data_IF_177859767327
#
_entry.id   IF_177859767327
#
_cell.length_a   1.000
_cell.length_b   1.000
_cell.length_c   1.000
_cell.angle_alpha   90.00
_cell.angle_beta   90.00
_cell.angle_gamma   90.00
#
_symmetry.space_group_name_H-M   'P 1'
#
loop_
_entity.id
_entity.type
_entity.pdbx_description
1 polymer ?
#
# COMPACT_ATOMS: atom_id res chain seq x y z
N UNK A 1 -9.39 -25.94 33.52
CA UNK A 1 -8.97 -25.82 31.67
C UNK A 1 -7.22 -25.75 32.21
N UNK A 2 -6.78 -26.27 31.06
CA UNK A 2 -5.36 -26.23 30.66
C UNK A 2 -5.05 -24.81 29.85
N UNK A 3 -3.64 -23.53 30.77
CA UNK A 3 -4.10 -22.17 30.23
C UNK A 3 -4.01 -22.32 28.58
N UNK A 4 -4.62 -21.34 27.92
CA UNK A 4 -4.63 -21.12 26.38
C UNK A 4 -2.91 -20.59 25.75
N UNK A 5 -2.77 -21.29 25.02
CA UNK A 5 -1.49 -21.83 24.67
C UNK A 5 -0.75 -20.18 23.86
N UNK A 6 0.26 -19.59 25.08
CA UNK A 6 0.51 -18.49 24.34
C UNK A 6 1.68 -18.15 23.62
N UNK A 7 1.65 -17.41 22.87
CA UNK A 7 2.99 -17.39 21.63
C UNK A 7 4.41 -16.96 22.38
N UNK A 8 4.37 -16.24 23.48
CA UNK A 8 5.68 -16.24 24.27
C UNK A 8 6.58 -17.13 24.39
N UNK A 9 6.03 -18.57 24.50
CA UNK A 9 6.66 -20.07 24.66
C UNK A 9 7.54 -19.94 23.16
N UNK A 10 6.93 -20.30 21.95
CA UNK A 10 7.28 -19.51 20.67
C UNK A 10 8.38 -18.78 20.46
N UNK A 11 8.11 -17.72 21.18
CA UNK A 11 8.78 -16.25 20.57
C UNK A 11 9.89 -16.51 21.73
N UNK A 12 10.19 -17.24 22.67
CA UNK A 12 11.36 -16.99 23.52
C UNK A 12 12.20 -18.16 22.64
N UNK A 13 11.86 -18.63 21.79
CA UNK A 13 12.52 -20.23 21.32
C UNK A 13 13.19 -19.29 19.82
N UNK A 14 12.73 -18.57 19.44
CA UNK A 14 12.95 -18.07 18.04
C UNK A 14 13.49 -16.51 18.31
N UNK A 15 13.20 -15.91 18.60
CA UNK A 15 13.89 -14.67 18.89
C UNK A 15 15.54 -14.44 19.24
N UNK A 16 16.31 -15.11 20.43
CA UNK A 16 17.51 -15.46 20.40
C UNK A 16 18.19 -16.05 18.99
N UNK A 17 17.99 -16.83 18.04
CA UNK A 17 17.84 -17.33 17.30
C UNK A 17 18.32 -16.31 16.13
N UNK A 18 17.11 -15.18 15.81
CA UNK A 18 17.42 -13.83 15.30
C UNK A 18 18.55 -13.27 15.65
N UNK A 19 18.70 -13.02 16.97
CA UNK A 19 19.99 -11.86 17.62
C UNK A 19 21.70 -13.03 17.79
N UNK A 20 21.45 -14.10 17.63
CA UNK A 20 22.47 -15.21 17.45
C UNK A 20 23.36 -15.09 15.73
N UNK A 21 22.28 -14.12 14.80
CA UNK A 21 22.74 -13.89 13.37
C UNK A 21 22.34 -15.74 12.32
N UNK A 22 21.11 -16.09 12.93
CA UNK A 22 20.47 -17.24 12.68
C UNK A 22 19.45 -17.29 11.85
N UNK A 23 19.35 -16.52 11.47
CA UNK A 23 17.93 -16.43 10.67
C UNK A 23 16.79 -17.67 10.21
N UNK A 24 17.44 -18.01 9.47
CA UNK A 24 17.29 -19.47 8.53
C UNK A 24 16.81 -20.25 9.42
N UNK A 25 17.26 -20.79 10.64
CA UNK A 25 16.89 -21.69 11.40
C UNK A 25 15.89 -20.55 12.56
N UNK A 26 15.55 -19.52 12.83
CA UNK A 26 14.58 -18.81 13.43
C UNK A 26 13.05 -19.18 12.65
N UNK A 27 13.62 -18.54 10.93
CA UNK A 27 12.28 -19.13 10.47
C UNK A 27 11.53 -20.44 9.83
N UNK A 28 12.50 -21.19 10.32
CA UNK A 28 12.14 -22.81 10.26
C UNK A 28 11.16 -22.91 11.54
N UNK A 29 12.09 -22.94 12.42
CA UNK A 29 11.34 -22.68 13.74
C UNK A 29 10.02 -22.17 14.11
N UNK A 30 9.68 -20.62 14.05
CA UNK A 30 8.82 -20.21 13.66
C UNK A 30 7.34 -20.98 12.48
N UNK A 31 8.01 -21.14 11.44
CA UNK A 31 7.37 -21.76 10.67
C UNK A 31 6.64 -23.58 11.09
N UNK A 32 7.60 -24.00 11.92
CA UNK A 32 7.09 -25.52 12.82
C UNK A 32 6.35 -25.16 13.58
N UNK A 33 6.39 -23.81 14.35
CA UNK A 33 5.63 -23.51 15.37
C UNK A 33 4.05 -23.49 15.05
N UNK A 34 4.00 -22.22 13.95
CA UNK A 34 3.20 -21.42 13.23
C UNK A 34 1.89 -23.18 12.95
N UNK A 35 2.60 -23.79 12.13
CA UNK A 35 2.01 -24.78 11.92
C UNK A 35 1.50 -25.90 12.87
N UNK A 36 2.17 -26.02 14.09
CA UNK A 36 1.26 -26.63 14.64
C UNK A 36 0.36 -25.88 15.16
N UNK A 37 0.56 -25.05 15.94
CA UNK A 37 -0.58 -24.25 16.25
C UNK A 37 -1.73 -24.01 15.20
N UNK A 38 -1.73 -24.02 13.95
CA UNK A 38 -2.89 -23.69 13.11
C UNK A 38 -3.35 -25.55 13.19
N UNK A 39 -2.57 -26.36 13.18
CA UNK A 39 -2.96 -28.09 13.39
C UNK A 39 -3.74 -27.97 14.23
N UNK A 40 -3.56 -27.30 15.64
CA UNK A 40 -4.05 -27.59 16.91
C UNK A 40 -5.65 -26.12 17.02
N UNK A 41 -5.83 -25.73 15.49
CA UNK A 41 -7.04 -24.93 15.69
C UNK A 41 -6.63 -23.31 16.47
N UNK A 42 -5.39 -23.62 16.89
CA UNK A 42 -4.81 -21.98 17.76
C UNK A 42 -4.64 -20.90 16.28
N UNK A 43 -4.97 -20.39 15.46
CA UNK A 43 -4.92 -19.77 14.66
C UNK A 43 -4.36 -18.36 15.04
N UNK A 44 -4.91 -17.79 16.37
CA UNK A 44 -4.22 -16.27 16.61
C UNK A 44 -3.37 -16.30 17.09
N UNK A 45 -3.12 -17.54 17.90
CA UNK A 45 -1.47 -17.66 18.56
C UNK A 45 -0.34 -18.00 16.99
N UNK A 46 -0.89 -18.68 15.98
CA UNK A 46 0.19 -18.75 15.02
C UNK A 46 0.15 -17.59 14.30
N UNK A 47 -0.77 -16.72 13.98
CA UNK A 47 -0.34 -15.08 13.29
C UNK A 47 0.63 -14.52 14.31
N UNK A 48 0.33 -14.71 15.32
CA UNK A 48 0.88 -13.98 16.32
C UNK A 48 2.72 -14.17 16.37
N UNK A 49 2.80 -15.10 16.85
CA UNK A 49 3.75 -16.30 16.60
C UNK A 49 4.94 -15.57 15.20
N UNK A 50 4.04 -15.65 14.38
CA UNK A 50 4.28 -15.23 12.77
C UNK A 50 4.92 -14.08 12.78
N UNK A 51 3.87 -12.94 13.23
CA UNK A 51 3.74 -11.56 12.76
C UNK A 51 4.57 -11.15 13.89
N UNK A 52 5.35 -11.67 14.84
CA UNK A 52 6.56 -11.07 15.43
C UNK A 52 7.89 -11.54 15.16
N UNK A 53 7.86 -12.88 14.29
CA UNK A 53 9.14 -13.44 14.46
C UNK A 53 9.24 -12.39 12.93
N UNK A 54 8.91 -12.23 11.96
CA UNK A 54 8.65 -11.02 10.87
C UNK A 54 9.21 -10.37 10.96
N UNK A 55 8.56 -9.33 11.96
CA UNK A 55 8.87 -8.07 12.14
C UNK A 55 10.30 -8.01 12.51
N UNK A 56 11.13 -8.88 13.48
CA UNK A 56 12.17 -8.82 14.40
C UNK A 56 12.76 -9.40 12.89
N UNK A 57 12.77 -10.25 12.10
CA UNK A 57 13.84 -10.80 10.95
C UNK A 57 13.79 -9.49 10.04
N UNK A 58 12.61 -8.76 9.76
CA UNK A 58 12.49 -7.59 8.65
C UNK A 58 13.70 -6.30 9.47
N UNK A 59 13.30 -6.43 10.42
CA UNK A 59 14.67 -4.83 11.02
C UNK A 59 16.15 -5.29 11.10
N UNK A 60 16.51 -6.83 11.53
CA UNK A 60 17.59 -6.94 11.54
C UNK A 60 18.00 -7.12 10.16
N UNK A 61 17.37 -7.66 9.12
CA UNK A 61 17.43 -7.70 7.48
C UNK A 61 17.96 -6.03 6.66
N UNK A 62 17.99 -5.54 7.70
CA UNK A 62 17.99 -3.34 7.09
C UNK A 62 19.43 -3.44 7.27
N UNK A 63 19.67 -4.14 7.86
CA UNK A 63 21.48 -3.83 8.15
C UNK A 63 22.28 -4.73 7.39
N UNK A 64 22.18 -6.02 6.73
CA UNK A 64 23.02 -6.48 6.01
C UNK A 64 22.33 -6.47 4.52
N UNK A 65 22.29 -5.88 3.77
CA UNK A 65 22.20 -5.64 2.62
C UNK A 65 22.31 -7.08 1.54
N UNK A 66 23.69 -7.88 2.05
CA UNK A 66 24.03 -8.47 1.03
C UNK A 66 24.35 -10.45 1.08
N UNK A 67 23.49 -10.21 1.90
CA UNK A 67 23.44 -12.14 2.25
C UNK A 67 21.76 -12.52 2.07
N UNK A 68 21.88 -13.93 1.78
CA UNK A 68 20.38 -14.88 1.97
C UNK A 68 19.81 -14.73 2.67
N UNK A 69 19.80 -14.03 4.05
CA UNK A 69 19.13 -13.67 5.07
C UNK A 69 17.66 -13.29 5.00
N UNK A 70 17.79 -12.25 3.62
CA UNK A 70 16.64 -11.62 3.65
C UNK A 70 15.05 -12.24 2.99
N UNK A 71 15.87 -14.03 2.15
CA UNK A 71 14.96 -14.73 1.95
C UNK A 71 14.08 -15.65 3.02
N UNK A 72 14.35 -15.42 4.11
CA UNK A 72 14.06 -16.25 5.28
C UNK A 72 12.95 -15.53 5.71
N UNK A 73 13.01 -13.69 6.20
CA UNK A 73 12.40 -13.07 6.79
C UNK A 73 11.22 -13.11 6.09
N UNK A 74 11.23 -13.38 4.38
CA UNK A 74 10.38 -13.10 3.41
C UNK A 74 9.50 -14.40 3.23
N UNK A 75 9.83 -15.36 2.97
CA UNK A 75 8.98 -16.70 3.62
C UNK A 75 8.04 -16.44 4.66
N UNK A 76 8.29 -16.07 5.73
CA UNK A 76 8.31 -15.74 7.55
C UNK A 76 6.61 -15.11 7.32
N UNK A 77 7.00 -13.88 6.37
CA UNK A 77 5.77 -12.57 5.97
C UNK A 77 4.61 -13.18 4.97
N UNK A 78 5.57 -14.16 4.22
CA UNK A 78 4.40 -14.68 3.18
C UNK A 78 3.09 -15.31 3.69
N UNK A 79 4.29 -16.46 4.81
CA UNK A 79 3.03 -17.13 5.37
C UNK A 79 1.89 -16.73 6.84
N UNK A 80 2.34 -15.83 7.40
CA UNK A 80 1.89 -15.06 7.90
C UNK A 80 0.96 -14.01 7.25
N UNK A 81 1.12 -13.36 6.73
CA UNK A 81 -0.08 -12.81 5.65
C UNK A 81 -1.41 -13.83 5.06
N UNK A 82 -0.36 -15.41 4.50
CA UNK A 82 -1.63 -16.40 4.75
C UNK A 82 -2.40 -16.92 5.28
N UNK A 83 -2.34 -16.73 6.81
CA UNK A 83 -2.74 -17.16 8.26
C UNK A 83 -3.94 -15.89 8.56
N UNK A 84 -3.36 -14.82 8.13
CA UNK A 84 -3.89 -13.50 8.97
C UNK A 84 -5.21 -13.54 8.54
N UNK A 85 -6.68 -13.04 9.10
CA UNK A 85 -7.85 -12.82 9.50
C UNK A 85 -8.27 -11.46 9.23
N UNK A 86 -9.67 -11.33 8.84
CA UNK A 86 -10.13 -9.93 8.47
C UNK A 86 -10.19 -9.18 9.87
N UNK A 87 -9.67 -8.21 9.85
CA UNK A 87 -9.23 -7.27 10.95
C UNK A 87 -8.05 -7.06 11.14
N UNK A 88 -6.78 -7.23 10.37
CA UNK A 88 -5.73 -7.63 10.69
C UNK A 88 -5.19 -7.02 9.77
N UNK A 89 -5.55 -5.59 9.04
CA UNK A 89 -4.80 -5.52 7.89
C UNK A 89 -3.57 -4.36 8.11
N UNK A 90 -3.93 -3.85 9.88
CA UNK A 90 -2.92 -3.22 10.34
C UNK A 90 -1.48 -3.44 10.20
N UNK A 91 -1.48 -4.96 10.46
CA UNK A 91 -0.07 -5.91 10.94
C UNK A 91 0.20 -6.23 9.01
N UNK A 92 -0.49 -5.82 7.95
CA UNK A 92 -0.03 -6.11 7.08
C UNK A 92 0.85 -4.74 6.60
N UNK A 93 0.04 -3.84 6.78
CA UNK A 93 0.52 -2.10 6.77
C UNK A 93 2.07 -2.29 8.09
N UNK A 94 1.86 -2.60 9.15
CA UNK A 94 3.30 -2.26 9.71
C UNK A 94 4.48 -3.45 8.97
N UNK A 95 4.34 -4.11 8.23
CA UNK A 95 5.08 -5.50 7.85
C UNK A 95 5.94 -4.80 6.44
N UNK A 96 4.74 -3.97 5.64
CA UNK A 96 5.20 -3.25 4.55
C UNK A 96 6.12 -1.89 4.83
N UNK A 97 6.10 -1.62 5.87
CA UNK A 97 6.90 -0.38 6.44
C UNK A 97 7.99 -1.04 6.66
N UNK A 98 7.96 -2.19 6.91
CA UNK A 98 9.34 -2.52 7.49
C UNK A 98 9.87 -3.12 6.29
N UNK A 99 9.92 -3.50 4.74
CA UNK A 99 10.21 -3.16 3.54
C UNK A 99 11.18 -2.00 3.49
N UNK A 100 12.64 -2.06 2.91
CA UNK A 100 13.09 -1.23 2.57
C UNK A 100 12.71 -0.87 1.38
N UNK A 101 13.59 0.69 0.26
CA UNK A 101 12.51 0.74 -1.08
C UNK A 101 13.48 0.07 -2.35
N UNK A 102 14.22 -0.56 -2.10
CA UNK A 102 15.61 -1.39 -2.76
C UNK A 102 15.01 -2.78 -2.69
N UNK A 103 14.50 -3.14 -2.19
CA UNK A 103 13.63 -4.17 -1.77
C UNK A 103 12.97 -4.98 -2.73
N UNK A 104 13.64 -5.79 -3.53
CA UNK A 104 12.95 -6.92 -4.80
C UNK A 104 11.61 -7.62 -4.15
N UNK A 105 11.42 -7.53 -2.92
CA UNK A 105 10.57 -8.43 -2.03
C UNK A 105 8.83 -7.09 -1.96
N UNK A 106 9.68 -6.44 -1.87
CA UNK A 106 8.13 -4.72 -0.85
C UNK A 106 7.09 -5.47 -2.25
N UNK A 107 7.34 -5.48 -3.76
CA UNK A 107 6.17 -5.14 -4.30
C UNK A 107 5.47 -6.53 -4.57
N UNK A 108 6.42 -7.93 -4.04
CA UNK A 108 6.17 -9.03 -3.58
C UNK A 108 4.56 -9.11 -2.95
N UNK A 109 4.99 -8.12 -1.23
CA UNK A 109 4.59 -8.54 -0.32
C UNK A 109 3.62 -7.61 -0.28
N UNK A 110 3.30 -6.63 -1.22
CA UNK A 110 2.57 -5.12 -1.33
C UNK A 110 1.11 -5.90 -2.46
N UNK A 111 1.81 -6.82 -3.67
CA UNK A 111 0.77 -7.34 -4.41
C UNK A 111 0.07 -8.42 -3.89
N UNK A 112 0.39 -9.40 -3.00
CA UNK A 112 -0.15 -10.18 -1.69
C UNK A 112 -1.01 -10.05 -0.88
N UNK A 113 -0.54 -8.71 0.13
CA UNK A 113 -1.69 -8.26 0.80
C UNK A 113 -2.87 -7.70 0.20
N UNK A 114 -2.69 -6.82 -0.68
CA UNK A 114 -3.81 -6.84 -1.75
C UNK A 114 -4.61 -7.94 -2.42
N UNK A 115 -3.81 -9.22 -2.68
CA UNK A 115 -4.71 -9.94 -3.43
C UNK A 115 -5.28 -10.89 -2.15
N UNK A 116 -4.35 -10.76 -1.06
CA UNK A 116 -4.92 -11.16 0.14
C UNK A 116 -6.30 -10.37 0.82
N UNK A 117 -6.82 -9.55 1.13
CA UNK A 117 -7.24 -8.51 1.40
C UNK A 117 -8.50 -8.60 0.20
N UNK A 118 -8.46 -8.46 -1.01
CA UNK A 118 -9.01 -8.96 -1.99
C UNK A 118 -10.25 -10.52 -1.94
N UNK A 119 -9.57 -11.30 -1.29
CA UNK A 119 -10.49 -12.80 -1.25
C UNK A 119 -10.83 -12.61 0.28
N UNK A 120 -10.23 -12.03 1.10
CA UNK A 120 -10.78 -12.54 2.46
C UNK A 120 -11.51 -10.88 3.27
N UNK A 121 -11.30 -9.89 2.61
CA UNK A 121 -12.28 -8.74 3.02
C UNK A 121 -13.09 -8.20 2.30
N UNK A 122 -14.01 -7.40 2.63
CA UNK A 122 -15.56 -7.04 1.96
C UNK A 122 -15.10 -6.43 0.75
N UNK A 123 -13.94 -6.26 0.53
CA UNK A 123 -13.91 -5.31 -1.12
C UNK A 123 -12.91 -6.22 -2.07
N UNK A 124 -13.85 -6.85 -2.95
CA UNK A 124 -13.63 -7.47 -4.21
C UNK A 124 -12.10 -6.75 -4.94
N UNK A 125 -11.67 -5.76 -4.47
CA UNK A 125 -10.89 -5.04 -4.87
C UNK A 125 -9.32 -5.09 -4.56
N UNK A 126 -9.73 -5.47 -2.93
CA UNK A 126 -8.63 -4.79 -1.88
C UNK A 126 -8.84 -4.09 -0.77
N UNK A 127 -8.11 -4.00 0.21
CA UNK A 127 -8.58 -3.09 1.15
C UNK A 127 -8.12 -1.79 0.69
N UNK A 128 -9.31 -0.56 1.08
CA UNK A 128 -8.75 0.60 0.81
C UNK A 128 -7.84 1.49 1.66
N UNK A 129 -7.84 1.11 3.08
CA UNK A 129 -6.20 1.53 3.92
C UNK A 129 -5.40 0.92 3.16
N UNK A 130 -5.01 -0.15 2.57
CA UNK A 130 -3.92 -0.91 2.44
C UNK A 130 -3.46 -0.42 1.20
N UNK A 131 -4.42 0.13 0.01
CA UNK A 131 -3.83 0.85 -1.37
C UNK A 131 -4.26 2.02 -1.22
N UNK A 132 -4.44 2.88 -0.01
CA UNK A 132 -4.00 4.47 0.15
C UNK A 132 -2.24 4.46 0.51
N UNK A 133 -1.98 3.19 1.87
CA UNK A 133 -0.58 3.27 1.96
C UNK A 133 0.15 3.14 1.14
N UNK A 134 -0.31 1.82 0.60
CA UNK A 134 0.57 1.27 -0.87
C UNK A 134 1.12 2.28 -1.83
N UNK A 135 -0.37 3.03 -2.31
CA UNK A 135 0.10 3.92 -3.09
C UNK A 135 0.99 5.36 -2.53
N UNK A 136 0.55 5.94 -1.39
CA UNK A 136 1.89 6.54 -0.61
C UNK A 136 3.01 6.26 -0.59
N UNK A 137 3.68 4.76 -0.75
CA UNK A 137 4.92 4.66 -0.44
C UNK A 137 5.54 4.42 -2.09
N UNK A 138 4.71 4.04 -3.11
CA UNK A 138 5.35 4.32 -4.49
C UNK A 138 5.34 5.39 -5.00
N UNK A 139 4.49 6.39 -4.40
CA UNK A 139 4.70 7.88 -4.66
C UNK A 139 6.23 7.98 -4.20
N UNK A 140 6.43 7.97 -2.70
CA UNK A 140 7.42 8.41 -2.15
C UNK A 140 9.05 7.96 -2.75
N UNK A 141 8.67 6.51 -3.73
CA UNK A 141 9.44 5.93 -4.43
C UNK A 141 9.61 6.44 -5.49
N UNK A 142 9.19 7.52 -6.31
CA UNK A 142 9.12 7.95 -7.26
C UNK A 142 8.55 7.22 -8.50
N UNK A 143 7.49 6.18 -7.96
CA UNK A 143 6.78 5.48 -9.11
C UNK A 143 5.46 5.65 -9.08
N UNK A 144 5.40 6.68 -10.32
CA UNK A 144 3.97 7.51 -10.63
C UNK A 144 3.27 6.60 -11.07
N UNK A 145 3.29 6.11 -12.37
CA UNK A 145 2.36 5.01 -12.45
C UNK A 145 1.98 3.76 -11.39
N UNK A 146 2.53 3.20 -10.62
CA UNK A 146 2.06 2.26 -9.63
C UNK A 146 1.37 3.08 -8.53
N UNK A 147 2.26 4.20 -8.36
CA UNK A 147 0.97 4.41 -7.27
C UNK A 147 -0.21 5.00 -7.40
N UNK A 148 -0.60 5.81 -8.95
CA UNK A 148 -2.02 5.88 -9.20
C UNK A 148 -2.84 5.00 -9.36
N UNK A 149 -2.45 3.70 -9.81
CA UNK A 149 -3.14 2.10 -9.94
C UNK A 149 -3.84 2.40 -8.81
N UNK A 150 -2.79 2.11 -7.46
CA UNK A 150 -3.30 2.24 -6.10
C UNK A 150 -4.14 3.07 -5.67
N UNK A 151 -4.26 4.35 -5.92
CA UNK A 151 -4.82 5.22 -5.62
C UNK A 151 -6.52 5.40 -5.97
N UNK A 152 -6.47 5.20 -7.28
CA UNK A 152 -7.42 5.14 -7.62
C UNK A 152 -8.61 4.21 -6.92
N UNK A 153 -8.18 2.35 -6.52
CA UNK A 153 -8.33 1.54 -6.32
C UNK A 153 -8.67 1.60 -5.04
N UNK A 154 -8.12 2.45 -3.86
CA UNK A 154 -8.67 2.66 -2.41
C UNK A 154 -10.23 3.57 -2.54
N UNK A 155 -9.95 4.65 -3.66
CA UNK A 155 -11.20 5.58 -3.47
C UNK A 155 -11.38 6.17 -2.25
N UNK A 156 -10.53 6.61 -1.45
CA UNK A 156 -10.93 7.40 -0.12
C UNK A 156 -10.43 9.18 -1.08
N UNK A 157 -11.08 9.64 0.25
CA UNK A 157 -10.93 11.30 0.06
C UNK A 157 -9.47 11.76 0.19
N UNK A 158 -8.94 11.28 1.01
CA UNK A 158 -7.37 11.72 0.94
C UNK A 158 -6.25 10.78 -0.17
N UNK A 159 -6.70 9.57 -0.53
CA UNK A 159 -6.33 9.07 -1.49
C UNK A 159 -6.32 9.76 -3.04
N UNK A 160 -7.58 10.39 -2.93
CA UNK A 160 -7.85 11.65 -4.12
C UNK A 160 -6.93 12.72 -4.17
N UNK A 161 -6.76 13.61 -2.66
CA UNK A 161 -5.94 14.31 -2.66
C UNK A 161 -4.35 13.96 -3.04
N UNK A 162 -4.10 13.06 -2.48
CA UNK A 162 -2.52 12.73 -2.45
C UNK A 162 -2.44 11.93 -4.38
N UNK A 163 -3.28 11.78 -4.91
CA UNK A 163 -3.64 11.56 -6.70
C UNK A 163 -3.38 13.09 -7.41
N UNK A 164 -3.96 14.26 -6.70
CA UNK A 164 -3.79 15.59 -7.21
C UNK A 164 -2.30 15.94 -7.18
N UNK A 165 -1.36 15.53 -6.15
CA UNK A 165 -0.02 15.91 -5.97
C UNK A 165 0.67 15.43 -6.52
N UNK A 166 0.24 13.60 -6.78
CA UNK A 166 1.11 12.84 -7.62
C UNK A 166 0.91 13.30 -9.41
N UNK A 167 -0.09 13.69 -9.90
CA UNK A 167 -0.18 14.40 -11.15
C UNK A 167 0.34 14.96 -11.54
N UNK A 168 -0.03 16.18 -10.60
CA UNK A 168 1.23 17.80 -10.27
C UNK A 168 2.71 17.67 -10.76
N UNK A 169 3.23 16.58 -9.64
CA UNK A 169 4.23 16.21 -9.68
C UNK A 169 5.03 15.09 -11.21
N UNK A 170 4.13 14.42 -11.49
CA UNK A 170 4.26 14.23 -12.88
C UNK A 170 4.40 15.32 -14.08
N UNK A 171 3.14 15.91 -14.64
CA UNK A 171 3.56 16.50 -15.27
C UNK A 171 4.81 17.63 -15.14
N UNK A 172 5.03 18.06 -14.08
CA UNK A 172 5.89 18.77 -13.72
C UNK A 172 7.38 17.84 -14.41
N UNK A 173 7.83 16.94 -14.02
CA UNK A 173 8.82 15.81 -14.46
C UNK A 173 8.68 15.73 -16.21
N UNK A 174 7.00 15.84 -16.54
CA UNK A 174 7.32 15.39 -18.00
C UNK A 174 7.88 16.93 -18.51
N UNK A 175 8.16 17.98 -18.20
CA UNK A 175 8.10 19.08 -18.65
C UNK A 175 7.29 20.16 -19.76
N UNK A 176 5.72 19.19 -19.55
CA UNK A 176 4.59 20.26 -20.18
C UNK A 176 3.39 20.15 -19.33
N UNK A 177 3.31 20.58 -18.28
CA UNK A 177 2.18 21.29 -17.22
C UNK A 177 1.09 21.78 -17.87
N UNK A 178 0.91 22.78 -18.87
CA UNK A 178 0.08 23.60 -19.76
C UNK A 178 -0.32 22.15 -21.08
N UNK A 179 0.29 21.42 -21.26
CA UNK A 179 -0.38 20.55 -21.98
C UNK A 179 -0.98 19.53 -22.08
N UNK A 180 -0.69 19.05 -20.47
CA UNK A 180 -0.95 17.63 -20.08
C UNK A 180 -1.68 18.50 -19.05
N UNK A 181 -2.10 19.22 -18.13
CA UNK A 181 -2.79 19.38 -17.43
C UNK A 181 -4.33 18.67 -17.78
N UNK A 182 -4.96 19.29 -18.77
CA UNK A 182 -6.15 18.74 -19.02
C UNK A 182 -6.11 16.76 -19.12
N UNK A 183 -5.47 16.33 -19.76
CA UNK A 183 -5.63 14.83 -19.82
C UNK A 183 -5.31 14.43 -18.62
N UNK A 184 -4.25 15.00 -17.29
CA UNK A 184 -4.14 14.44 -15.84
C UNK A 184 -5.54 14.55 -14.95
N UNK A 185 -6.23 15.90 -15.47
CA UNK A 185 -7.43 16.13 -14.64
C UNK A 185 -8.69 15.31 -15.11
N UNK A 186 -8.66 14.98 -16.42
CA UNK A 186 -9.35 13.63 -16.78
C UNK A 186 -8.79 12.44 -16.38
N UNK A 187 -7.48 12.11 -16.32
CA UNK A 187 -7.21 10.65 -16.26
C UNK A 187 -7.56 10.60 -13.97
N UNK A 188 -8.00 11.42 -13.80
CA UNK A 188 -8.09 11.43 -12.18
C UNK A 188 -9.44 11.72 -11.76
N UNK A 189 -10.33 12.09 -13.18
CA UNK A 189 -11.57 12.34 -12.86
C UNK A 189 -12.42 11.16 -13.49
N UNK A 190 -12.26 11.11 -14.87
CA UNK A 190 -12.65 9.98 -15.75
C UNK A 190 -12.79 8.66 -15.40
N UNK A 191 -11.63 7.84 -14.72
CA UNK A 191 -11.95 7.00 -13.43
C UNK A 191 -12.68 7.04 -12.75
N UNK A 192 -13.74 8.32 -12.40
CA UNK A 192 -14.75 8.53 -11.43
C UNK A 192 -15.77 9.07 -11.91
N UNK A 193 -15.64 8.73 -13.44
CA UNK A 193 -17.03 9.84 -14.20
C UNK A 193 -16.94 8.84 -15.38
N UNK A 194 -16.26 8.27 -15.87
CA UNK A 194 -16.60 7.81 -17.04
C UNK A 194 -17.00 5.99 -16.91
N UNK A 195 -17.56 5.60 -18.03
CA UNK A 195 -18.21 4.57 -18.13
C UNK A 195 -17.36 2.71 -17.60
N UNK A 196 -16.16 3.08 -17.57
CA UNK A 196 -15.25 1.98 -17.29
C UNK A 196 -15.35 2.49 -15.65
N UNK A 197 -15.71 2.92 -15.04
CA UNK A 197 -16.14 2.68 -13.53
C UNK A 197 -17.35 3.14 -12.86
N UNK A 198 -18.15 2.89 -13.37
CA UNK A 198 -20.26 2.67 -13.11
C UNK A 198 -19.86 1.31 -11.82
N UNK A 199 -18.66 1.09 -11.06
CA UNK A 199 -18.49 0.65 -10.33
C UNK A 199 -18.13 0.64 -8.57
N UNK A 200 -17.98 1.98 -8.66
CA UNK A 200 -17.65 2.25 -6.98
C UNK A 200 -19.06 3.23 -6.69
N UNK A 201 -19.43 4.51 -7.28
CA UNK A 201 -20.67 5.47 -7.03
C UNK A 201 -19.44 6.67 -6.47
N UNK A 202 -17.91 6.86 -6.09
CA UNK A 202 -17.21 8.32 -5.19
C UNK A 202 -17.47 9.18 -5.87
N UNK A 203 -18.77 9.88 -6.12
CA UNK A 203 -18.36 11.54 -6.51
C UNK A 203 -17.94 12.57 -5.69
N UNK A 204 -17.93 12.08 -4.22
CA UNK A 204 -17.16 12.73 -3.13
C UNK A 204 -15.57 12.64 -3.79
N UNK A 205 -14.70 11.46 -3.81
CA UNK A 205 -13.71 11.65 -3.91
C UNK A 205 -13.49 12.03 -5.22
N UNK A 206 -13.84 12.23 -6.47
CA UNK A 206 -13.90 12.62 -7.36
C UNK A 206 -13.83 14.64 -7.73
N UNK A 207 -14.74 15.40 -6.68
CA UNK A 207 -14.51 16.42 -6.06
C UNK A 207 -13.14 16.36 -5.83
N UNK A 208 -13.14 16.18 -4.21
CA UNK A 208 -11.98 16.36 -3.43
C UNK A 208 -10.77 16.46 -4.66
N UNK A 209 -10.59 15.37 -5.27
CA UNK A 209 -9.35 15.32 -6.32
C UNK A 209 -9.76 16.58 -6.80
N UNK A 210 -10.61 17.20 -7.63
CA UNK A 210 -10.63 18.19 -8.48
C UNK A 210 -10.74 19.41 -8.21
N UNK A 211 -10.81 19.77 -7.19
CA UNK A 211 -10.55 20.77 -5.92
C UNK A 211 -9.07 21.04 -5.73
N UNK A 212 -8.68 19.74 -5.04
CA UNK A 212 -7.03 19.82 -4.73
C UNK A 212 -6.74 20.26 -6.41
N UNK A 213 -6.79 19.69 -7.21
CA UNK A 213 -5.88 19.42 -8.30
C UNK A 213 -5.76 21.05 -8.99
N UNK A 214 -6.91 21.60 -8.98
CA UNK A 214 -7.16 22.64 -9.28
C UNK A 214 -6.48 23.79 -8.33
N UNK A 215 -6.32 23.93 -7.33
CA UNK A 215 -5.52 24.39 -6.53
C UNK A 215 -3.81 24.23 -6.12
N UNK A 216 -3.62 23.32 -7.21
CA UNK A 216 -1.77 23.01 -7.63
C UNK A 216 -1.77 23.71 -8.76
N UNK A 217 -2.35 23.92 -9.78
CA UNK A 217 -1.99 24.53 -11.05
C UNK A 217 -2.31 26.07 -10.61
N UNK A 218 -0.82 26.90 -11.79
CA UNK A 218 -0.77 28.18 -11.09
C UNK A 218 -2.26 28.71 -12.15
N UNK A 219 -2.78 29.72 -12.04
CA UNK A 219 -4.04 30.43 -11.84
C UNK A 219 -3.83 30.73 -13.33
N UNK A 220 -2.58 31.12 -14.30
CA UNK A 220 -2.96 30.98 -15.59
C UNK A 220 -3.49 29.66 -16.37
N UNK A 221 -3.08 28.83 -16.02
CA UNK A 221 -3.36 27.17 -16.58
C UNK A 221 -4.61 27.00 -15.57
N UNK A 222 -5.20 27.70 -15.07
CA UNK A 222 -6.69 27.19 -14.56
C UNK A 222 -7.47 27.10 -15.78
N UNK A 223 -8.86 26.45 -16.24
CA UNK A 223 -8.91 25.94 -17.43
C UNK A 223 -10.82 27.29 -17.07
N UNK A 224 -11.05 28.00 -15.59
CA UNK A 224 -11.71 28.65 -15.30
C UNK A 224 -11.46 29.97 -15.64
N UNK A 225 -10.11 30.08 -16.10
CA UNK A 225 -9.87 31.75 -16.50
C UNK A 225 -9.78 32.02 -17.93
N UNK A 226 -10.17 31.01 -18.98
CA UNK A 226 -10.52 31.07 -20.49
C UNK A 226 -12.01 31.37 -20.33
N UNK A 227 -12.62 32.20 -19.47
CA UNK A 227 -13.84 32.28 -19.92
C UNK A 227 -14.35 34.36 -19.63
N UNK A 228 -13.65 34.49 -19.84
CA UNK A 228 -13.70 36.21 -19.40
C UNK A 228 -13.24 36.89 -20.55
N UNK A 229 -12.54 36.89 -21.40
CA UNK A 229 -11.89 37.44 -22.12
C UNK A 229 -12.52 38.22 -23.86
N UNK A 230 -13.52 37.26 -24.21
CA UNK A 230 -13.88 37.18 -25.40
C UNK A 230 -15.26 37.72 -25.14
N UNK A 231 -16.18 38.63 -24.79
CA UNK A 231 -17.06 39.36 -24.38
C UNK A 231 -16.90 41.04 -24.68
N UNK A 232 -15.57 41.47 -25.25
CA UNK A 232 -15.74 42.98 -25.14
C UNK A 232 -14.94 43.43 -26.13
N UNK A 233 -14.88 43.05 -27.79
CA UNK A 233 -14.76 44.23 -28.62
C UNK A 233 -15.65 43.77 -30.52
N UNK A 234 -16.62 44.32 -30.12
CA UNK A 234 -17.37 45.16 -31.60
C UNK A 234 -17.52 46.83 -31.07
N UNK A 235 -16.79 47.48 -31.79
CA UNK A 235 -16.95 48.90 -32.17
C UNK A 235 -18.02 48.96 -33.53
N UNK A 236 -19.17 49.51 -33.11
CA UNK A 236 -19.80 49.83 -34.40
C UNK A 236 -18.95 51.75 -34.70
#
# INVERSE_FOLDING_TARGET
MPPPPSSERALNAILPLIAAGQPYEAHQKARTFASRYQKSGHFDTAIDVLFQSARELLKTGQENPYQKKAEVGRHALLYGLTLTKPGHEGRMTQLIALTSSQGSWRKTIMDKSIAWSAKHGPYPVGDPDLHHYVGELLYKDGILDGAEHHLLASGKRDSARLLAQVYHDWALSSGSLSSHAGAFALRGTIPYAGPTYLLNGNILASRTFLDSYLSHLPLSQSPLVHRTADADTTPR
#
